data_IF_350579091718
#
_entry.id   IF_350579091718
#
_cell.length_a   1.000
_cell.length_b   1.000
_cell.length_c   1.000
_cell.angle_alpha   90.00
_cell.angle_beta   90.00
_cell.angle_gamma   90.00
#
_symmetry.space_group_name_H-M   'P 1'
#
loop_
_entity.id
_entity.type
_entity.pdbx_description
1 polymer ?
#
# COMPACT_ATOMS: atom_id res chain seq x y z
N UNK A 1 32.69 77.90 5.25
CA UNK A 1 33.22 76.79 6.03
C UNK A 1 31.56 76.01 6.50
N UNK A 2 31.00 75.65 5.37
CA UNK A 2 29.66 75.07 5.77
C UNK A 2 29.46 73.91 4.33
N UNK A 3 30.33 72.70 3.56
CA UNK A 3 29.95 72.06 3.35
C UNK A 3 30.12 70.22 3.41
N UNK A 4 30.15 69.89 4.30
CA UNK A 4 31.22 68.58 4.73
C UNK A 4 29.90 67.84 5.44
N UNK A 5 28.71 68.34 5.57
CA UNK A 5 27.84 67.06 6.51
C UNK A 5 26.50 66.32 5.84
N UNK A 6 26.45 66.81 4.14
CA UNK A 6 25.32 66.24 3.85
C UNK A 6 25.57 64.76 3.19
N UNK A 7 26.76 64.18 2.93
CA UNK A 7 27.12 63.01 2.24
C UNK A 7 27.16 62.18 3.23
N UNK A 8 27.04 61.90 4.41
CA UNK A 8 27.48 60.74 5.18
C UNK A 8 25.58 60.06 5.21
N UNK A 9 24.88 60.74 5.35
CA UNK A 9 23.21 60.04 5.56
C UNK A 9 22.62 59.17 4.58
N UNK A 10 23.13 59.34 3.03
CA UNK A 10 22.83 58.69 1.91
C UNK A 10 23.29 57.26 1.52
N UNK A 11 23.86 56.50 2.69
CA UNK A 11 24.64 55.35 1.84
C UNK A 11 24.29 54.00 3.18
N UNK A 12 23.03 54.21 4.47
CA UNK A 12 22.76 53.74 5.35
C UNK A 12 21.92 52.98 4.80
N UNK A 13 20.47 53.47 3.61
CA UNK A 13 19.35 53.04 3.74
C UNK A 13 19.42 51.94 2.37
N UNK A 14 20.79 51.46 1.85
CA UNK A 14 20.48 50.52 0.23
C UNK A 14 20.84 49.27 1.08
N UNK A 15 21.67 48.90 2.19
CA UNK A 15 21.65 48.01 2.69
C UNK A 15 20.74 46.66 3.52
N UNK A 16 19.45 47.21 3.69
CA UNK A 16 18.47 46.38 4.44
C UNK A 16 17.45 45.91 3.45
N UNK A 17 17.98 45.63 2.65
CA UNK A 17 16.67 45.11 1.41
C UNK A 17 16.94 44.37 0.54
N UNK A 18 18.11 43.45 0.64
CA UNK A 18 17.90 42.16 0.12
C UNK A 18 18.16 41.42 1.01
N UNK A 19 18.01 41.25 2.28
CA UNK A 19 17.88 40.19 3.08
C UNK A 19 17.21 39.43 3.35
N UNK A 20 15.70 39.57 2.26
CA UNK A 20 14.22 39.03 2.83
C UNK A 20 13.90 38.18 1.57
N UNK A 21 14.98 37.65 1.03
CA UNK A 21 14.86 36.61 -0.38
C UNK A 21 15.32 35.10 -0.16
N UNK A 22 15.75 34.58 0.98
CA UNK A 22 16.18 33.39 0.89
C UNK A 22 15.65 32.39 2.41
N UNK A 23 14.36 32.44 2.25
CA UNK A 23 13.37 31.46 2.49
C UNK A 23 13.65 30.38 2.59
N UNK A 24 14.52 29.28 2.75
CA UNK A 24 14.52 28.16 2.63
C UNK A 24 13.48 27.72 2.06
N UNK A 25 13.42 27.19 0.74
CA UNK A 25 11.97 26.49 0.81
C UNK A 25 12.19 24.98 1.31
N UNK A 26 11.69 24.56 2.41
CA UNK A 26 10.95 23.39 3.26
C UNK A 26 10.72 22.85 2.13
N UNK A 27 11.31 21.55 1.48
CA UNK A 27 11.03 20.74 0.64
C UNK A 27 9.93 20.24 1.76
N UNK A 28 8.60 19.77 1.04
CA UNK A 28 7.48 19.06 1.80
C UNK A 28 7.97 17.37 1.90
N UNK A 29 8.69 17.22 2.97
CA UNK A 29 9.24 15.62 2.96
C UNK A 29 7.93 15.20 3.19
N UNK A 30 7.76 14.59 2.05
CA UNK A 30 6.49 13.34 1.74
C UNK A 30 6.80 12.36 3.30
N UNK A 31 5.65 11.92 4.12
CA UNK A 31 5.71 11.17 4.52
C UNK A 31 6.05 10.24 4.70
N UNK A 32 8.04 9.65 4.55
CA UNK A 32 8.34 8.36 3.98
C UNK A 32 7.38 7.14 5.12
N UNK A 33 6.41 6.10 4.65
CA UNK A 33 5.51 5.43 5.58
C UNK A 33 6.53 4.36 5.53
N UNK A 34 7.73 4.27 6.89
CA UNK A 34 8.59 3.62 7.56
C UNK A 34 7.72 2.16 7.50
N UNK A 35 7.65 0.88 6.78
CA UNK A 35 7.81 -0.32 7.37
C UNK A 35 7.87 -0.37 8.81
N UNK A 36 6.61 -0.98 9.53
CA UNK A 36 6.99 -1.43 11.53
C UNK A 36 8.81 -1.87 11.44
N UNK A 37 9.49 -1.46 12.42
CA UNK A 37 10.71 -1.65 12.57
C UNK A 37 10.72 -3.45 12.82
N UNK A 38 11.83 -3.73 12.01
CA UNK A 38 11.59 -5.19 11.90
C UNK A 38 11.75 -5.77 10.68
N UNK A 39 10.52 -5.21 9.95
CA UNK A 39 10.59 -5.89 8.14
C UNK A 39 11.86 -4.71 7.29
N UNK A 40 12.54 -5.72 6.77
CA UNK A 40 13.51 -5.43 5.37
C UNK A 40 12.57 -5.22 4.30
N UNK A 41 12.55 -3.61 3.87
CA UNK A 41 11.92 -3.61 2.91
C UNK A 41 12.16 -4.35 1.81
N UNK A 42 13.29 -4.93 1.44
CA UNK A 42 13.12 -6.34 1.12
C UNK A 42 12.68 -7.18 0.40
N UNK A 43 12.77 -7.56 2.17
CA UNK A 43 12.03 -9.19 2.17
C UNK A 43 10.41 -8.95 2.00
N UNK A 44 9.81 -8.17 2.09
CA UNK A 44 8.30 -7.72 1.55
C UNK A 44 7.71 -7.51 0.15
N UNK A 45 9.16 -7.30 -0.46
CA UNK A 45 9.10 -7.02 -2.15
C UNK A 45 9.08 -8.25 -2.88
N UNK A 46 8.81 -9.67 -1.84
CA UNK A 46 8.96 -10.89 -2.16
C UNK A 46 7.56 -11.27 -1.92
N UNK A 47 7.01 -12.32 -3.08
CA UNK A 47 5.51 -12.87 -2.48
C UNK A 47 5.89 -13.57 -0.87
N UNK A 48 6.51 -14.29 -0.69
CA UNK A 48 6.60 -15.04 0.46
C UNK A 48 7.47 -14.23 1.74
N UNK A 49 8.04 -12.96 1.08
CA UNK A 49 8.16 -11.89 2.04
C UNK A 49 6.89 -10.91 3.01
N UNK A 50 6.27 -11.11 1.67
CA UNK A 50 5.06 -10.42 1.98
C UNK A 50 3.98 -11.31 3.07
N UNK A 51 4.25 -12.27 2.61
CA UNK A 51 3.48 -13.40 3.28
C UNK A 51 3.86 -13.70 4.74
N UNK A 52 5.28 -13.58 4.77
CA UNK A 52 5.77 -13.52 6.33
C UNK A 52 5.37 -12.53 7.32
N UNK A 53 5.62 -11.06 6.57
CA UNK A 53 5.17 -9.87 7.19
C UNK A 53 3.62 -9.98 7.58
N UNK A 54 2.82 -10.46 7.08
CA UNK A 54 1.51 -11.00 7.50
C UNK A 54 1.13 -11.34 8.33
N UNK A 55 1.51 -13.11 8.19
CA UNK A 55 1.79 -13.93 9.23
C UNK A 55 2.56 -13.71 10.53
N UNK A 56 3.23 -12.74 10.29
CA UNK A 56 4.13 -12.94 11.50
C UNK A 56 4.43 -14.19 12.40
N UNK A 57 4.80 -15.14 11.72
CA UNK A 57 5.28 -16.27 12.52
C UNK A 57 4.56 -17.38 12.56
N UNK A 58 2.96 -17.30 12.16
CA UNK A 58 2.00 -17.66 12.50
C UNK A 58 1.65 -18.94 11.55
N UNK A 59 0.91 -19.87 11.68
CA UNK A 59 0.45 -20.67 10.56
C UNK A 59 -0.86 -20.15 9.86
N UNK A 60 -0.70 -20.22 8.22
CA UNK A 60 -2.21 -20.01 7.67
C UNK A 60 -3.05 -21.35 7.45
N UNK A 61 -4.34 -21.09 7.22
CA UNK A 61 -5.11 -22.86 7.00
C UNK A 61 -6.09 -22.44 6.20
N UNK A 62 -6.25 -23.32 4.87
CA UNK A 62 -7.18 -23.53 3.95
C UNK A 62 -8.26 -23.72 4.38
N UNK A 63 -9.56 -22.83 3.68
CA UNK A 63 -10.42 -23.01 4.05
C UNK A 63 -11.14 -21.73 4.61
N UNK A 64 -12.35 -21.61 4.91
CA UNK A 64 -12.92 -20.02 5.63
C UNK A 64 -12.97 -18.84 4.22
N UNK A 65 -12.11 -19.02 3.63
CA UNK A 65 -12.25 -17.90 2.67
C UNK A 65 -12.31 -18.49 1.13
N UNK A 66 -12.61 -18.20 0.48
CA UNK A 66 -13.45 -17.75 -1.28
C UNK A 66 -12.57 -16.70 -1.95
N UNK A 67 -11.70 -17.15 -2.66
CA UNK A 67 -11.12 -16.02 -3.82
C UNK A 67 -11.64 -16.74 -5.29
N UNK A 68 -12.61 -15.75 -5.91
CA UNK A 68 -13.07 -15.85 -6.97
C UNK A 68 -12.12 -14.59 -8.18
N UNK A 69 -11.58 -15.22 -9.13
CA UNK A 69 -10.88 -14.68 -9.90
C UNK A 69 -11.14 -15.32 -11.18
N UNK A 70 -11.67 -14.66 -12.61
CA UNK A 70 -11.66 -15.44 -13.92
C UNK A 70 -10.51 -15.84 -13.97
N UNK A 71 -10.80 -17.30 -14.88
CA UNK A 71 -9.86 -18.22 -15.29
C UNK A 71 -8.51 -17.18 -16.69
N UNK A 72 -9.12 -16.73 -16.91
CA UNK A 72 -8.14 -15.45 -17.95
C UNK A 72 -9.07 -13.81 -17.79
N UNK A 73 -7.83 -13.02 -18.59
CA UNK A 73 -7.73 -11.81 -18.49
C UNK A 73 -7.02 -11.23 -19.69
N UNK A 74 -7.97 -10.54 -20.68
CA UNK A 74 -6.85 -10.24 -21.75
C UNK A 74 -6.31 -9.05 -21.61
N UNK A 75 -6.06 -8.14 -20.53
CA UNK A 75 -5.05 -7.44 -19.83
C UNK A 75 -5.49 -7.49 -18.22
N UNK A 76 -4.02 -7.42 -18.28
CA UNK A 76 -4.09 -6.86 -16.51
C UNK A 76 -4.26 -5.47 -15.71
N UNK A 77 -4.41 -4.61 -16.80
CA UNK A 77 -5.18 -3.72 -16.18
C UNK A 77 -6.06 -2.81 -14.84
N UNK A 78 -7.08 -4.22 -14.77
CA UNK A 78 -8.33 -4.10 -14.08
C UNK A 78 -8.92 -5.56 -14.33
N UNK A 79 -8.86 -6.21 -13.51
CA UNK A 79 -8.82 -7.34 -13.08
C UNK A 79 -9.89 -7.45 -12.05
N UNK A 80 -11.49 -8.11 -12.17
CA UNK A 80 -12.21 -8.34 -10.99
C UNK A 80 -12.10 -9.00 -9.90
N UNK A 81 -12.08 -9.18 -9.01
CA UNK A 81 -12.14 -9.99 -7.90
C UNK A 81 -12.75 -10.40 -7.06
N UNK A 82 -13.44 -11.38 -6.28
CA UNK A 82 -14.14 -11.10 -4.86
C UNK A 82 -13.67 -12.22 -4.12
N UNK A 83 -13.80 -11.56 -2.77
CA UNK A 83 -13.21 -12.17 -1.59
C UNK A 83 -13.94 -12.60 -0.44
N UNK A 84 -14.88 -13.73 -0.05
CA UNK A 84 -15.61 -14.33 0.92
C UNK A 84 -14.92 -14.78 1.76
N UNK A 85 -15.23 -14.53 3.05
CA UNK A 85 -14.74 -15.48 4.31
C UNK A 85 -15.81 -15.50 4.89
N UNK A 86 -16.09 -16.85 5.20
CA UNK A 86 -17.19 -17.71 6.15
C UNK A 86 -16.76 -17.26 7.69
N UNK A 87 -17.49 -16.23 7.90
CA UNK A 87 -17.56 -15.94 9.46
C UNK A 87 -18.80 -14.81 10.12
N UNK A 88 -19.42 -15.35 10.85
CA UNK A 88 -20.84 -14.56 11.67
C UNK A 88 -20.89 -13.21 12.14
N UNK A 89 -19.52 -12.47 11.72
CA UNK A 89 -19.18 -11.25 11.95
C UNK A 89 -20.18 -10.27 12.94
N UNK A 90 -19.54 -11.40 14.25
CA UNK A 90 -20.10 -10.91 15.11
C UNK A 90 -18.83 -10.29 16.21
N UNK A 91 -19.06 -9.68 17.32
CA UNK A 91 -17.93 -9.16 18.45
C UNK A 91 -17.15 -10.50 18.99
N UNK A 92 -17.61 -11.75 18.94
CA UNK A 92 -16.70 -12.52 19.16
C UNK A 92 -16.08 -13.37 17.87
N UNK A 93 -16.75 -13.26 16.64
CA UNK A 93 -16.13 -13.91 15.88
C UNK A 93 -16.36 -13.10 14.47
N UNK A 94 -15.42 -12.25 14.22
CA UNK A 94 -14.84 -11.74 13.17
C UNK A 94 -14.10 -11.39 11.99
N UNK A 95 -13.65 -11.15 11.05
CA UNK A 95 -12.89 -10.53 10.01
C UNK A 95 -12.16 -9.55 10.65
N UNK A 96 -10.87 -9.21 10.91
CA UNK A 96 -10.30 -8.26 11.29
C UNK A 96 -9.69 -7.41 9.96
N UNK A 97 -8.77 -8.32 9.54
CA UNK A 97 -8.05 -8.21 7.95
C UNK A 97 -8.12 -8.63 6.90
N UNK A 98 -8.33 -8.50 5.62
CA UNK A 98 -8.00 -9.48 4.32
C UNK A 98 -6.57 -8.47 3.93
N UNK A 99 -5.47 -9.72 3.26
CA UNK A 99 -4.64 -8.96 2.54
C UNK A 99 -4.16 -9.84 1.17
N UNK A 100 -4.23 -8.94 0.06
CA UNK A 100 -4.17 -9.46 -1.26
C UNK A 100 -2.87 -9.50 -1.53
N UNK A 101 -2.03 -10.81 -1.99
CA UNK A 101 -0.88 -10.91 -2.27
C UNK A 101 -0.37 -11.53 -3.64
N UNK A 102 -0.07 -11.16 -4.42
CA UNK A 102 0.05 -11.59 -5.64
C UNK A 102 1.68 -11.86 -6.18
N UNK A 103 1.93 -13.04 -6.95
CA UNK A 103 3.42 -13.79 -7.50
C UNK A 103 4.14 -12.71 -8.10
N UNK A 104 3.82 -12.35 -9.03
CA UNK A 104 4.37 -11.66 -9.92
C UNK A 104 4.65 -10.28 -10.32
N UNK A 105 3.60 -9.27 -9.56
CA UNK A 105 3.61 -8.22 -9.16
C UNK A 105 4.90 -7.38 -8.81
N UNK A 106 5.46 -6.09 -9.00
CA UNK A 106 7.07 -5.65 -8.35
C UNK A 106 6.47 -4.81 -6.86
N UNK A 107 5.09 -4.89 -6.43
CA UNK A 107 4.55 -4.90 -5.18
C UNK A 107 3.44 -6.13 -4.87
N UNK A 108 4.29 -6.96 -4.11
CA UNK A 108 3.35 -8.41 -3.86
C UNK A 108 2.16 -8.17 -2.94
N UNK A 109 2.08 -7.23 -2.27
CA UNK A 109 0.88 -7.23 -1.40
C UNK A 109 0.45 -6.25 -1.85
N UNK A 110 -0.88 -6.24 -2.50
CA UNK A 110 -1.68 -5.75 -3.51
C UNK A 110 -2.94 -4.43 -2.98
N UNK A 111 -3.27 -5.21 -1.75
CA UNK A 111 -4.27 -4.56 -0.60
C UNK A 111 -4.44 -4.71 0.43
N UNK A 112 -4.49 -4.42 1.13
CA UNK A 112 -5.01 -4.90 2.35
C UNK A 112 -6.39 -3.94 3.18
N UNK A 113 -7.23 -4.94 3.46
CA UNK A 113 -8.71 -4.40 3.72
C UNK A 113 -9.04 -4.56 5.28
N UNK A 114 -8.92 -3.82 6.00
CA UNK A 114 -9.61 -3.77 7.72
C UNK A 114 -11.06 -3.61 7.52
N UNK A 115 -11.57 -4.56 8.64
CA UNK A 115 -12.94 -5.14 8.41
C UNK A 115 -12.92 -4.86 10.33
N UNK A 116 -14.58 -4.66 10.56
CA UNK A 116 -14.96 -5.09 11.97
C UNK A 116 -16.25 -5.45 12.25
N UNK A 117 -16.87 -6.22 13.40
CA UNK A 117 -17.88 -6.77 13.48
C UNK A 117 -19.47 -6.36 13.01
N UNK A 118 -19.19 -4.71 12.96
CA UNK A 118 -20.48 -4.20 12.53
C UNK A 118 -20.67 -4.14 10.80
N UNK A 119 -19.54 -5.00 9.83
CA UNK A 119 -20.04 -4.61 8.33
C UNK A 119 -20.64 -5.92 8.31
N UNK A 120 -21.37 -6.34 8.94
CA UNK A 120 -22.63 -7.49 8.55
C UNK A 120 -22.31 -8.64 7.55
N UNK A 121 -21.16 -8.60 6.83
CA UNK A 121 -20.58 -9.75 5.86
C UNK A 121 -19.09 -9.31 5.90
N UNK A 122 -17.93 -10.82 5.63
CA UNK A 122 -16.72 -10.35 5.18
C UNK A 122 -16.30 -10.27 3.70
N UNK A 123 -17.10 -9.94 2.93
CA UNK A 123 -17.32 -9.80 1.87
C UNK A 123 -16.40 -8.48 0.95
N UNK A 124 -15.68 -8.29 0.12
CA UNK A 124 -14.65 -7.52 -0.78
C UNK A 124 -14.35 -7.37 -2.02
N UNK A 125 -15.33 -7.02 -3.36
CA UNK A 125 -15.27 -6.66 -4.49
C UNK A 125 -14.47 -5.78 -4.60
N UNK A 126 -13.43 -6.04 -5.69
CA UNK A 126 -12.66 -4.98 -6.06
C UNK A 126 -11.72 -5.61 -7.45
N UNK A 127 -10.90 -4.88 -8.23
CA UNK A 127 -10.43 -4.77 -9.00
C UNK A 127 -8.50 -4.72 -8.80
N UNK A 128 -8.08 -5.69 -9.30
CA UNK A 128 -6.30 -5.47 -9.28
C UNK A 128 -5.65 -5.17 -10.45
N UNK A 129 -4.59 -4.43 -10.45
CA UNK A 129 -3.43 -4.98 -11.36
C UNK A 129 -2.66 -5.94 -11.35
N UNK A 130 -2.73 -7.22 -12.67
CA UNK A 130 -1.91 -8.09 -12.46
C UNK A 130 -0.62 -7.63 -13.61
N UNK A 131 0.27 -8.06 -13.11
CA UNK A 131 1.76 -8.33 -13.87
C UNK A 131 2.11 -10.01 -13.99
N UNK A 132 1.09 -9.74 -15.46
CA UNK A 132 0.82 -11.38 -16.00
C UNK A 132 0.36 -12.32 -15.76
N UNK A 133 0.13 -13.59 -16.17
CA UNK A 133 -0.36 -14.73 -16.01
C UNK A 133 0.24 -15.28 -14.26
N UNK A 134 -0.29 -15.33 -13.32
CA UNK A 134 0.06 -15.44 -12.37
C UNK A 134 -0.69 -16.16 -11.07
N UNK A 135 -0.26 -16.71 -10.37
CA UNK A 135 -1.03 -17.00 -8.54
C UNK A 135 -1.99 -15.63 -7.85
N UNK A 136 -2.62 -15.81 -7.41
CA UNK A 136 -2.83 -14.19 -6.46
C UNK A 136 -3.96 -15.08 -5.45
N UNK A 137 -3.28 -14.72 -4.22
CA UNK A 137 -3.65 -15.14 -2.81
C UNK A 137 -4.36 -14.15 -1.97
N UNK A 138 -5.38 -14.64 -1.31
CA UNK A 138 -6.18 -13.90 -0.18
C UNK A 138 -5.88 -14.70 1.38
N UNK A 139 -5.41 -13.55 1.78
CA UNK A 139 -5.28 -14.24 3.38
C UNK A 139 -6.11 -13.39 4.37
N UNK A 140 -7.13 -14.01 4.77
CA UNK A 140 -7.76 -13.23 6.16
C UNK A 140 -7.30 -13.54 7.27
N UNK A 141 -7.03 -12.55 8.03
CA UNK A 141 -7.01 -12.75 9.71
C UNK A 141 -8.20 -12.38 10.73
N UNK A 142 -8.33 -13.66 11.08
CA UNK A 142 -9.71 -13.91 12.46
C UNK A 142 -9.53 -12.77 14.05
N UNK A 143 -10.91 -12.35 14.42
CA UNK A 143 -10.51 -12.05 15.87
C UNK A 143 -9.66 -12.65 16.72
N UNK A 144 -9.40 -14.21 16.79
CA UNK A 144 -8.85 -15.11 17.53
C UNK A 144 -7.22 -15.12 17.04
N UNK A 145 -6.91 -14.21 16.13
CA UNK A 145 -5.78 -14.42 15.72
C UNK A 145 -5.23 -15.24 14.74
N UNK A 146 -5.93 -16.39 14.33
CA UNK A 146 -5.82 -17.41 12.92
C UNK A 146 -5.95 -16.67 11.76
N UNK A 147 -5.42 -17.13 10.92
CA UNK A 147 -4.74 -16.91 9.72
C UNK A 147 -5.16 -18.29 8.54
N UNK A 148 -6.33 -17.56 7.29
CA UNK A 148 -7.30 -18.60 6.52
C UNK A 148 -6.94 -18.01 5.20
N UNK A 149 -6.50 -19.22 4.47
CA UNK A 149 -6.16 -18.32 3.01
C UNK A 149 -7.11 -19.29 1.97
N UNK A 150 -7.16 -18.73 0.51
CA UNK A 150 -7.66 -19.07 -0.86
C UNK A 150 -6.33 -18.54 -1.82
N UNK A 151 -6.45 -19.60 -2.99
CA UNK A 151 -5.65 -18.86 -3.83
C UNK A 151 -6.22 -19.54 -5.07
N UNK A 152 -5.96 -18.20 -5.99
CA UNK A 152 -6.57 -18.90 -7.44
C UNK A 152 -5.44 -18.10 -8.52
N UNK A 153 -5.23 -19.09 -9.54
CA UNK A 153 -4.29 -18.68 -11.04
C UNK A 153 -5.24 -18.50 -11.72
N UNK A 154 -4.74 -17.49 -12.63
CA UNK A 154 -5.19 -16.25 -13.41
C UNK A 154 -4.52 -16.72 -14.73
N UNK A 155 -4.63 -16.22 -16.63
CA UNK A 155 -3.80 -16.03 -17.05
C UNK A 155 -3.91 -15.16 -17.60
N UNK A 156 -2.98 -14.10 -18.04
CA UNK A 156 -3.38 -12.63 -18.63
C UNK A 156 -2.34 -12.75 -19.75
N UNK A 157 -3.02 -12.08 -20.67
CA UNK A 157 -2.46 -12.12 -22.06
C UNK A 157 -1.61 -10.96 -22.21
N UNK A 158 -1.86 -9.55 -21.86
CA UNK A 158 -1.05 -8.50 -21.69
C UNK A 158 -0.76 -8.02 -20.17
N UNK A 159 0.74 -8.06 -19.95
CA UNK A 159 0.95 -7.59 -18.36
C UNK A 159 0.31 -6.38 -18.38
N UNK A 160 0.03 -5.63 -16.96
CA UNK A 160 -0.29 -3.64 -16.70
C UNK A 160 0.90 -3.53 -16.27
N UNK A 161 1.57 -4.47 -16.24
CA UNK A 161 3.00 -3.16 -15.60
C UNK A 161 4.29 -3.23 -16.10
N UNK A 162 3.81 -3.53 -18.17
CA UNK A 162 5.40 -3.72 -18.54
C UNK A 162 4.98 -2.31 -19.47
N UNK A 163 3.71 -1.39 -19.12
CA UNK A 163 3.64 0.09 -20.08
C UNK A 163 3.84 1.13 -19.02
N UNK A 164 4.54 1.04 -18.23
CA UNK A 164 5.12 2.30 -17.25
C UNK A 164 6.50 2.78 -17.33
N UNK A 165 6.25 3.23 -18.67
CA UNK A 165 7.64 4.00 -18.77
C UNK A 165 7.50 5.76 -18.30
#
# INVERSE_FOLDING_TARGET
MARSIRQKARRRSLAALVALLALPLRALAQPVVNPAPGIDARTINTPQGALQAILKGAAMRKGRVRLELPRTAEDGHSVPLIVRVDSPMSDADHVRRIDLVSEKNPVPLMATFFLGPHMGRAEIESRVRLNGTQRVTAVAQLSDGSFWFDAADIAVNESACLDGG
#
